data_IF_653162518023
#
_entry.id   IF_653162518023
#
_cell.length_a   1.000
_cell.length_b   1.000
_cell.length_c   1.000
_cell.angle_alpha   90.00
_cell.angle_beta   90.00
_cell.angle_gamma   90.00
#
_symmetry.space_group_name_H-M   'P 1'
#
loop_
_entity.id
_entity.type
_entity.pdbx_description
1 polymer ?
#
# COMPACT_ATOMS: atom_id res chain seq x y z
N UNK A 1 -19.14 -0.48 -19.04
CA UNK A 1 -18.53 -1.28 -18.39
C UNK A 1 -18.60 -2.82 -18.72
N UNK A 2 -17.92 -3.39 -19.21
CA UNK A 2 -17.54 -4.52 -19.38
C UNK A 2 -17.12 -5.43 -18.21
N UNK A 3 -16.98 -6.64 -17.65
CA UNK A 3 -16.92 -7.01 -16.69
C UNK A 3 -16.76 -8.68 -17.41
N UNK A 4 -15.12 -9.42 -17.04
CA UNK A 4 -15.43 -10.31 -17.32
C UNK A 4 -14.82 -11.49 -16.25
N UNK A 5 -15.52 -12.42 -16.00
CA UNK A 5 -15.41 -13.48 -15.12
C UNK A 5 -14.38 -14.48 -15.50
N UNK A 6 -13.26 -14.61 -15.19
CA UNK A 6 -12.29 -16.34 -14.89
C UNK A 6 -12.62 -17.07 -14.27
N UNK A 7 -12.61 -18.72 -14.59
CA UNK A 7 -12.41 -19.28 -14.14
C UNK A 7 -11.32 -19.05 -13.26
N UNK A 8 -11.97 -19.75 -11.81
CA UNK A 8 -10.58 -19.82 -10.53
C UNK A 8 -9.46 -20.48 -11.08
N UNK A 9 -8.08 -19.97 -10.46
CA UNK A 9 -6.39 -20.22 -11.14
C UNK A 9 -6.91 -22.42 -11.03
N UNK A 10 -7.48 -22.55 -9.67
CA UNK A 10 -7.29 -24.19 -9.67
C UNK A 10 -8.22 -24.75 -10.30
N UNK A 11 -9.59 -24.51 -11.17
CA UNK A 11 -9.93 -25.15 -12.21
C UNK A 11 -9.43 -25.03 -13.69
N UNK A 12 -8.28 -23.64 -14.31
CA UNK A 12 -8.18 -23.20 -15.43
C UNK A 12 -6.81 -24.75 -16.02
N UNK A 13 -7.66 -24.99 -17.37
CA UNK A 13 -7.10 -25.73 -18.45
C UNK A 13 -5.62 -24.86 -19.16
N UNK A 14 -5.82 -23.90 -19.23
CA UNK A 14 -4.59 -22.92 -19.42
C UNK A 14 -3.94 -22.48 -18.16
N UNK A 15 -2.76 -22.41 -18.78
CA UNK A 15 -1.99 -21.51 -17.67
C UNK A 15 -1.83 -20.03 -17.87
N UNK A 16 -2.78 -19.47 -18.14
CA UNK A 16 -3.09 -18.00 -18.24
C UNK A 16 -3.47 -17.18 -17.33
N UNK A 17 -2.66 -16.60 -16.61
CA UNK A 17 -3.11 -15.24 -15.62
C UNK A 17 -4.13 -14.33 -16.08
N UNK A 18 -4.75 -13.93 -14.77
CA UNK A 18 -5.90 -12.79 -14.80
C UNK A 18 -5.32 -11.40 -16.08
N UNK A 19 -3.54 -11.18 -15.48
CA UNK A 19 -2.91 -10.15 -15.97
C UNK A 19 -2.43 -10.56 -17.45
N UNK A 20 -1.92 -11.53 -17.79
CA UNK A 20 -2.23 -12.07 -19.43
C UNK A 20 -3.15 -11.83 -20.07
N UNK A 21 -3.84 -12.09 -19.62
CA UNK A 21 -5.59 -12.19 -20.24
C UNK A 21 -5.77 -10.49 -20.69
N UNK A 22 -6.02 -9.75 -19.55
CA UNK A 22 -5.97 -8.38 -19.84
C UNK A 22 -5.18 -7.82 -20.77
N UNK A 23 -4.21 -8.08 -20.72
CA UNK A 23 -2.44 -7.43 -21.64
C UNK A 23 -3.01 -7.89 -22.88
N UNK A 24 -2.94 -9.34 -22.91
CA UNK A 24 -4.06 -9.12 -24.27
C UNK A 24 -5.00 -8.58 -24.72
N UNK A 25 -6.07 -8.09 -23.88
CA UNK A 25 -7.23 -7.71 -24.63
C UNK A 25 -6.90 -6.10 -24.78
N UNK A 26 -6.03 -5.80 -23.91
CA UNK A 26 -5.77 -4.04 -24.43
C UNK A 26 -4.88 -3.62 -25.84
N UNK A 27 -4.21 -4.93 -26.35
CA UNK A 27 -3.92 -5.41 -27.64
C UNK A 27 -4.67 -5.33 -28.75
N UNK A 28 -5.53 -5.85 -28.41
CA UNK A 28 -6.50 -6.37 -29.49
C UNK A 28 -7.67 -5.48 -29.48
N UNK A 29 -8.17 -4.38 -28.34
CA UNK A 29 -8.89 -3.63 -28.82
C UNK A 29 -8.45 -2.31 -29.34
N UNK A 30 -7.27 -2.20 -29.35
CA UNK A 30 -6.49 -0.64 -29.93
C UNK A 30 -7.27 0.65 -28.99
N UNK A 31 -7.14 1.31 -30.15
CA UNK A 31 -7.81 3.25 -29.76
C UNK A 31 -9.25 2.89 -30.02
N UNK A 32 -9.74 3.29 -29.16
CA UNK A 32 -11.29 3.69 -29.81
C UNK A 32 -11.93 4.94 -29.76
N UNK A 33 -12.13 5.18 -31.25
CA UNK A 33 -12.51 6.55 -31.48
C UNK A 33 -13.66 6.92 -30.63
N UNK A 34 -13.27 8.04 -29.58
CA UNK A 34 -14.55 8.97 -29.18
C UNK A 34 -14.66 8.82 -27.92
N UNK A 35 -13.49 7.64 -27.06
CA UNK A 35 -13.76 7.32 -26.01
C UNK A 35 -12.59 8.08 -24.91
N UNK A 36 -13.39 8.50 -24.07
CA UNK A 36 -12.63 9.55 -23.15
C UNK A 36 -11.07 8.94 -22.48
N UNK A 37 -11.45 7.86 -21.90
CA UNK A 37 -10.76 7.29 -21.20
C UNK A 37 -11.11 5.57 -21.84
N UNK A 38 -9.85 4.76 -20.89
CA UNK A 38 -9.80 3.25 -21.78
C UNK A 38 -8.79 2.64 -20.23
N UNK A 39 -9.30 2.34 -19.73
CA UNK A 39 -8.63 1.30 -18.57
C UNK A 39 -9.23 -0.17 -18.37
N UNK A 40 -7.76 -0.79 -18.41
CA UNK A 40 -8.36 -2.32 -17.97
C UNK A 40 -7.44 -2.75 -16.26
N UNK A 41 -8.38 -3.55 -15.99
CA UNK A 41 -8.19 -4.16 -14.33
C UNK A 41 -7.71 -5.77 -14.23
N UNK A 42 -7.50 -6.10 -13.91
CA UNK A 42 -6.95 -7.44 -13.49
C UNK A 42 -6.50 -8.03 -12.05
N UNK A 43 -6.59 -7.22 -11.08
CA UNK A 43 -6.08 -7.47 -9.89
C UNK A 43 -7.60 -6.89 -8.83
N UNK A 44 -7.00 -8.06 -7.92
CA UNK A 44 -8.15 -8.13 -6.87
C UNK A 44 -8.10 -7.49 -5.62
N UNK A 45 -9.03 -6.13 -5.35
CA UNK A 45 -8.06 -5.76 -4.03
C UNK A 45 -7.54 -4.44 -4.16
N UNK A 46 -7.22 -3.96 -5.17
CA UNK A 46 -6.53 -2.67 -5.58
C UNK A 46 -7.12 -1.63 -5.05
N UNK A 47 -6.55 -0.80 -4.17
CA UNK A 47 -7.27 0.62 -3.11
C UNK A 47 -6.77 1.32 -3.94
N UNK A 48 -5.58 1.19 -4.36
CA UNK A 48 -5.25 2.50 -5.02
C UNK A 48 -3.89 2.68 -6.29
N UNK A 49 -4.04 2.90 -7.29
CA UNK A 49 -2.40 3.00 -7.96
C UNK A 49 -1.39 3.11 -7.93
N UNK A 50 -0.39 1.89 -8.77
CA UNK A 50 1.31 2.10 -8.14
C UNK A 50 1.49 3.31 -7.83
N UNK A 51 1.28 4.57 -8.95
CA UNK A 51 1.77 6.19 -8.71
C UNK A 51 0.33 6.65 -8.87
N UNK A 52 0.26 7.63 -8.02
CA UNK A 52 -0.81 8.77 -7.51
C UNK A 52 -0.68 9.97 -7.21
N UNK A 53 -0.51 10.88 -8.24
CA UNK A 53 -0.25 12.65 -8.11
C UNK A 53 -1.23 12.98 -8.07
N UNK A 54 -1.59 13.67 -6.22
CA UNK A 54 -2.74 14.56 -6.06
C UNK A 54 -2.32 16.22 -5.95
N UNK A 55 -2.74 16.28 -7.13
CA UNK A 55 -2.77 17.87 -7.32
C UNK A 55 -3.95 18.82 -6.63
N UNK A 56 -3.92 19.95 -5.54
CA UNK A 56 -4.63 20.16 -4.49
C UNK A 56 -4.33 21.82 -4.99
N UNK A 57 -5.70 22.48 -5.15
CA UNK A 57 -5.44 24.03 -5.47
C UNK A 57 -6.94 25.20 -5.01
N UNK A 58 -6.85 26.24 -5.13
CA UNK A 58 -8.14 26.83 -5.35
C UNK A 58 -8.69 27.03 -6.72
N UNK A 59 -7.72 27.50 -8.04
CA UNK A 59 -8.23 27.44 -9.37
C UNK A 59 -8.46 26.22 -10.04
N UNK A 60 -9.21 25.67 -10.96
CA UNK A 60 -9.31 24.69 -11.26
C UNK A 60 -8.70 24.50 -12.97
N UNK A 61 -9.17 25.75 -13.31
CA UNK A 61 -8.28 25.77 -14.84
C UNK A 61 -6.47 25.40 -14.46
N UNK A 62 -5.80 26.00 -13.51
CA UNK A 62 -4.16 26.04 -13.07
C UNK A 62 -4.12 24.46 -12.95
N UNK A 63 -5.31 23.83 -12.35
CA UNK A 63 -5.47 22.06 -11.87
C UNK A 63 -5.16 21.62 -12.97
N UNK A 64 -6.02 21.81 -14.09
CA UNK A 64 -6.07 21.18 -15.37
C UNK A 64 -4.91 20.85 -16.15
N UNK A 65 -4.01 22.44 -15.96
CA UNK A 65 -3.11 22.74 -17.02
C UNK A 65 -1.63 22.06 -16.14
N UNK A 66 -1.62 22.13 -14.71
CA UNK A 66 -0.07 21.23 -14.34
C UNK A 66 -1.05 19.46 -14.18
N UNK A 67 -2.00 19.27 -13.81
CA UNK A 67 -2.58 17.88 -13.95
C UNK A 67 -1.88 17.48 -15.85
N UNK A 68 -1.84 18.35 -17.08
CA UNK A 68 -1.46 17.26 -18.16
C UNK A 68 -0.28 17.87 -18.16
N UNK A 69 0.59 18.71 -17.73
CA UNK A 69 1.94 18.79 -17.44
C UNK A 69 2.65 17.14 -16.60
N UNK A 70 2.03 17.21 -15.90
CA UNK A 70 2.06 15.84 -14.65
C UNK A 70 1.96 14.75 -15.78
N UNK A 71 0.75 14.73 -16.38
CA UNK A 71 0.45 13.39 -16.97
C UNK A 71 1.80 13.07 -18.58
N UNK A 72 2.21 14.05 -19.01
CA UNK A 72 3.21 14.62 -19.99
C UNK A 72 4.74 14.32 -19.54
N UNK A 73 4.91 14.30 -18.17
CA UNK A 73 6.26 13.85 -17.46
C UNK A 73 6.12 12.38 -17.36
N UNK A 74 4.99 11.90 -16.96
CA UNK A 74 4.32 10.66 -16.63
C UNK A 74 5.22 9.91 -17.78
N UNK A 75 4.21 10.08 -18.92
CA UNK A 75 4.48 9.86 -20.04
C UNK A 75 6.15 9.55 -20.72
N UNK A 76 6.77 10.08 -20.24
CA UNK A 76 8.54 9.73 -20.39
C UNK A 76 8.97 8.60 -20.09
N UNK A 77 8.63 7.67 -19.10
CA UNK A 77 8.86 6.69 -18.47
C UNK A 77 8.27 5.49 -19.27
N UNK A 78 9.01 4.51 -19.87
CA UNK A 78 8.74 3.62 -20.43
C UNK A 78 8.11 2.55 -19.96
N UNK A 79 8.37 2.66 -18.65
CA UNK A 79 7.47 1.63 -17.13
C UNK A 79 6.00 1.77 -17.34
N UNK A 80 5.79 2.97 -17.34
CA UNK A 80 4.13 3.21 -17.06
C UNK A 80 3.59 3.50 -18.12
N UNK A 81 2.03 2.62 -17.62
CA UNK A 81 0.62 2.99 -18.78
C UNK A 81 -0.32 3.15 -18.17
N UNK A 82 -1.13 3.39 -19.19
CA UNK A 82 -2.65 3.90 -18.57
C UNK A 82 -2.72 4.96 -17.55
N UNK A 83 -2.15 6.02 -18.21
CA UNK A 83 -1.49 7.32 -17.00
C UNK A 83 -3.10 8.28 -17.83
N UNK A 84 -3.17 8.59 -16.72
CA UNK A 84 -4.84 9.53 -16.97
C UNK A 84 -5.03 10.23 -15.65
N UNK A 85 -5.93 11.23 -15.31
CA UNK A 85 -6.65 11.96 -14.24
C UNK A 85 -7.73 11.71 -14.38
N UNK A 86 -8.37 12.17 -12.82
CA UNK A 86 -9.91 12.22 -12.57
C UNK A 86 -10.21 13.21 -13.20
N UNK A 87 -9.99 14.09 -13.61
CA UNK A 87 -10.78 14.99 -14.84
C UNK A 87 -11.69 14.35 -15.89
N UNK A 88 -13.08 14.44 -15.07
CA UNK A 88 -14.17 13.75 -16.15
C UNK A 88 -14.86 15.41 -17.19
N UNK A 89 -14.60 15.46 -18.13
CA UNK A 89 -15.25 17.08 -19.27
C UNK A 89 -16.73 15.97 -18.60
N UNK A 90 -17.16 17.22 -17.81
CA UNK A 90 -18.69 17.29 -18.00
C UNK A 90 -19.65 17.26 -19.09
N UNK A 91 -21.08 17.16 -18.63
CA UNK A 91 -21.78 17.57 -19.39
C UNK A 91 -22.04 18.10 -19.96
N UNK A 92 -22.02 18.50 -21.55
CA UNK A 92 -22.22 20.06 -22.55
C UNK A 92 -23.51 20.58 -22.14
N UNK A 93 -23.33 21.89 -21.23
CA UNK A 93 -24.56 22.92 -20.74
C UNK A 93 -24.80 23.83 -21.48
N UNK A 94 -25.91 24.55 -21.50
CA UNK A 94 -26.00 25.43 -21.78
C UNK A 94 -26.84 26.49 -20.59
N UNK A 95 -25.58 27.69 -20.85
CA UNK A 95 -26.05 28.27 -19.62
C UNK A 95 -26.66 29.66 -19.58
N UNK A 96 -27.92 30.16 -19.15
CA UNK A 96 -29.18 31.31 -19.59
C UNK A 96 -27.87 32.19 -19.01
N UNK A 97 -27.86 33.61 -19.52
CA UNK A 97 -27.80 34.90 -18.86
C UNK A 97 -28.62 35.74 -19.37
N UNK A 98 -29.40 36.22 -17.97
CA UNK A 98 -30.14 37.32 -18.58
C UNK A 98 -29.72 38.84 -18.81
N UNK A 99 -30.88 39.22 -19.63
CA UNK A 99 -30.03 40.76 -20.45
C UNK A 99 -30.63 41.85 -19.43
N UNK A 100 -29.74 42.92 -19.81
CA UNK A 100 -30.21 44.12 -18.90
C UNK A 100 -31.55 43.94 -19.08
N UNK A 101 -31.89 44.55 -20.60
CA UNK A 101 -33.78 44.83 -21.03
C UNK A 101 -34.58 43.64 -20.20
N UNK A 102 -33.88 42.80 -19.84
CA UNK A 102 -35.35 41.84 -19.09
C UNK A 102 -35.27 42.14 -17.98
N UNK A 103 -34.25 42.82 -17.18
CA UNK A 103 -34.63 43.26 -15.98
C UNK A 103 -35.02 44.82 -15.88
N UNK A 104 -35.28 45.16 -17.12
CA UNK A 104 -36.25 46.53 -16.82
C UNK A 104 -37.80 46.26 -16.97
N UNK A 105 -38.22 44.95 -17.94
CA UNK A 105 -39.39 43.90 -17.53
C UNK A 105 -39.87 43.83 -16.06
N UNK A 106 -38.72 43.38 -14.84
CA UNK A 106 -39.11 43.26 -14.23
C UNK A 106 -38.93 41.60 -14.12
N UNK A 107 -38.47 41.30 -14.72
CA UNK A 107 -37.98 39.26 -14.69
C UNK A 107 -36.57 39.44 -13.80
N UNK A 108 -36.71 38.46 -13.01
CA UNK A 108 -35.67 37.37 -12.72
C UNK A 108 -35.00 36.61 -13.03
N UNK A 109 -33.50 36.05 -13.00
CA UNK A 109 -33.04 35.07 -13.50
C UNK A 109 -33.37 33.43 -12.55
N UNK A 110 -34.46 33.62 -11.52
CA UNK A 110 -35.19 32.55 -11.03
C UNK A 110 -36.32 32.62 -11.66
N UNK A 111 -37.36 33.57 -12.24
CA UNK A 111 -38.33 33.60 -13.05
C UNK A 111 -38.07 32.84 -15.11
N UNK A 112 -36.89 33.28 -15.17
CA UNK A 112 -36.33 32.54 -15.86
C UNK A 112 -35.70 31.28 -15.76
N UNK A 113 -34.96 31.07 -14.66
CA UNK A 113 -34.44 29.72 -14.72
C UNK A 113 -36.34 28.39 -14.23
N UNK A 114 -36.85 28.89 -13.35
CA UNK A 114 -38.27 28.40 -13.30
C UNK A 114 -39.20 28.05 -14.22
N UNK A 115 -39.61 29.27 -15.18
CA UNK A 115 -40.37 28.95 -16.78
C UNK A 115 -39.71 27.68 -17.81
N UNK A 116 -38.30 28.05 -17.63
CA UNK A 116 -37.83 27.32 -18.60
C UNK A 116 -37.36 25.41 -18.14
N UNK A 117 -37.63 25.61 -16.77
CA UNK A 117 -37.64 24.34 -15.94
C UNK A 117 -38.84 23.80 -16.50
N UNK A 118 -39.65 24.33 -15.89
CA UNK A 118 -41.66 24.05 -16.50
C UNK A 118 -41.81 23.55 -17.49
N UNK A 119 -40.72 24.12 -18.57
CA UNK A 119 -41.38 24.07 -19.87
C UNK A 119 -40.78 22.92 -20.26
N UNK A 120 -39.46 22.46 -20.15
CA UNK A 120 -38.98 21.58 -21.26
C UNK A 120 -38.56 20.31 -20.26
N UNK A 121 -38.22 20.42 -18.39
CA UNK A 121 -38.08 19.32 -17.84
C UNK A 121 -39.53 18.94 -17.23
N UNK A 122 -40.25 20.03 -16.71
CA UNK A 122 -41.43 20.06 -16.67
C UNK A 122 -41.68 20.16 -14.96
N UNK A 123 -42.92 20.66 -14.44
CA UNK A 123 -43.38 20.99 -13.34
C UNK A 123 -43.56 19.59 -12.75
N UNK A 124 -44.16 19.44 -11.36
CA UNK A 124 -44.98 18.37 -10.50
C UNK A 124 -46.33 19.21 -10.18
N UNK A 125 -46.82 18.54 -10.96
CA UNK A 125 -48.38 19.44 -10.50
C UNK A 125 -49.45 18.96 -9.37
N UNK A 126 -49.14 17.47 -9.44
CA UNK A 126 -49.73 16.66 -8.34
C UNK A 126 -48.79 15.19 -8.37
N UNK A 127 -49.15 14.56 -7.34
CA UNK A 127 -48.41 13.10 -6.47
C UNK A 127 -49.92 12.53 -6.51
N UNK A 128 -49.82 11.39 -7.13
CA UNK A 128 -51.29 10.02 -6.87
C UNK A 128 -50.65 8.74 -6.47
N UNK A 129 -51.12 8.53 -5.20
CA UNK A 129 -51.13 7.14 -5.03
C UNK A 129 -51.72 6.00 -5.67
N UNK A 130 -50.83 5.18 -6.72
CA UNK A 130 -51.18 4.29 -7.47
C UNK A 130 -50.81 2.61 -6.95
N UNK A 131 -51.94 1.73 -6.20
CA UNK A 131 -51.12 0.98 -5.49
C UNK A 131 -50.84 1.08 -4.29
N UNK A 132 -49.67 0.51 -4.50
CA UNK A 132 -47.99 0.67 -3.36
C UNK A 132 -46.86 1.84 -3.68
N UNK A 133 -47.13 2.56 -4.69
CA UNK A 133 -46.26 3.11 -5.79
C UNK A 133 -47.11 4.78 -5.54
N UNK A 134 -46.01 5.86 -5.76
CA UNK A 134 -46.54 7.06 -5.94
C UNK A 134 -45.93 7.77 -7.23
N UNK A 135 -46.87 7.90 -8.12
CA UNK A 135 -47.01 8.54 -9.50
C UNK A 135 -47.02 9.63 -9.60
N UNK A 136 -46.04 10.40 -9.89
CA UNK A 136 -45.96 12.29 -9.96
C UNK A 136 -46.19 12.36 -11.49
N UNK A 137 -47.61 13.29 -11.29
CA UNK A 137 -48.29 14.05 -12.65
C UNK A 137 -47.47 15.89 -12.95
N UNK A 138 -46.74 15.44 -14.12
CA UNK A 138 -45.57 16.47 -14.80
C UNK A 138 -46.21 16.95 -15.37
N UNK A 139 -46.90 18.51 -15.29
CA UNK A 139 -46.90 19.34 -16.51
C UNK A 139 -45.46 20.00 -17.47
N UNK A 140 -45.59 20.17 -18.90
CA UNK A 140 -44.53 20.09 -19.61
C UNK A 140 -44.71 20.67 -21.35
N UNK A 141 -44.33 21.38 -21.95
CA UNK A 141 -44.12 21.01 -23.70
C UNK A 141 -44.72 19.73 -24.10
N UNK A 142 -44.91 19.62 -25.04
CA UNK A 142 -45.13 18.62 -25.75
C UNK A 142 -43.98 18.35 -26.44
N UNK A 143 -43.74 17.07 -26.96
CA UNK A 143 -42.46 16.43 -26.99
C UNK A 143 -41.04 17.25 -28.33
N UNK A 144 -42.28 17.78 -29.33
CA UNK A 144 -42.31 18.12 -30.15
C UNK A 144 -41.49 19.39 -29.65
N UNK A 145 -41.81 19.97 -28.95
CA UNK A 145 -41.39 21.57 -28.70
C UNK A 145 -40.21 21.35 -27.74
N UNK A 146 -39.36 20.27 -27.30
CA UNK A 146 -38.50 19.93 -26.36
C UNK A 146 -37.08 18.97 -26.48
N UNK A 147 -36.98 19.15 -27.91
CA UNK A 147 -36.32 18.29 -27.86
C UNK A 147 -35.20 18.95 -29.45
N UNK A 148 -35.19 20.19 -29.44
CA UNK A 148 -34.13 21.47 -29.77
C UNK A 148 -33.94 22.69 -29.22
N UNK A 149 -33.07 23.24 -29.98
CA UNK A 149 -32.19 24.40 -29.16
C UNK A 149 -33.19 25.42 -29.60
N UNK A 150 -33.77 25.54 -30.99
CA UNK A 150 -34.70 26.85 -31.36
C UNK A 150 -36.11 26.67 -30.80
N UNK A 151 -36.33 26.33 -30.25
CA UNK A 151 -37.68 25.77 -29.12
C UNK A 151 -37.65 26.68 -28.16
N UNK A 152 -35.91 26.79 -27.81
CA UNK A 152 -36.14 27.69 -26.47
C UNK A 152 -35.32 28.74 -26.41
N UNK A 153 -35.55 28.95 -27.89
CA UNK A 153 -35.68 30.76 -28.69
C UNK A 153 -36.37 31.18 -28.88
N UNK A 154 -37.43 30.49 -29.24
CA UNK A 154 -38.44 30.84 -29.64
C UNK A 154 -39.61 30.68 -28.18
N UNK A 155 -39.14 30.45 -27.29
CA UNK A 155 -40.27 30.21 -26.26
C UNK A 155 -40.43 31.53 -25.75
N UNK A 156 -41.73 31.80 -25.35
CA UNK A 156 -42.25 32.80 -24.95
C UNK A 156 -42.01 32.66 -23.10
N UNK A 157 -41.58 34.17 -22.27
CA UNK A 157 -41.13 33.93 -21.22
C UNK A 157 -42.67 35.45 -20.72
N UNK A 158 -43.23 34.65 -19.46
CA UNK A 158 -43.99 35.82 -18.86
C UNK A 158 -43.43 36.69 -18.18
N UNK A 159 -43.46 38.40 -18.17
CA UNK A 159 -43.54 38.80 -17.30
C UNK A 159 -44.18 38.95 -15.97
N UNK A 160 -43.58 39.67 -14.95
CA UNK A 160 -44.81 39.55 -13.75
C UNK A 160 -46.12 40.56 -14.03
N UNK A 161 -46.13 41.69 -14.43
CA UNK A 161 -46.96 42.15 -15.16
C UNK A 161 -47.93 41.24 -16.55
N UNK A 162 -47.50 40.20 -16.93
CA UNK A 162 -48.13 39.16 -17.55
C UNK A 162 -48.16 39.23 -19.05
N UNK A 163 -47.19 40.30 -18.90
CA UNK A 163 -46.85 40.60 -21.10
C UNK A 163 -46.54 38.99 -21.18
N UNK A 164 -46.05 38.80 -22.87
CA UNK A 164 -45.37 37.92 -23.21
C UNK A 164 -44.33 38.02 -24.11
N UNK A 165 -42.48 37.84 -23.56
CA UNK A 165 -41.80 38.33 -24.12
C UNK A 165 -41.22 37.15 -24.87
N UNK A 166 -40.39 37.01 -26.29
CA UNK A 166 -39.32 35.81 -26.24
C UNK A 166 -38.54 35.91 -26.00
N UNK A 167 -38.02 34.23 -25.50
CA UNK A 167 -36.98 34.18 -24.57
C UNK A 167 -35.37 34.56 -25.16
N UNK A 168 -35.13 34.51 -26.68
CA UNK A 168 -33.79 35.30 -27.27
C UNK A 168 -34.13 37.08 -27.19
N UNK A 169 -35.05 37.42 -26.59
CA UNK A 169 -35.18 39.27 -26.38
C UNK A 169 -34.61 39.83 -24.93
N UNK A 170 -34.94 38.28 -24.02
CA UNK A 170 -34.37 38.50 -22.41
C UNK A 170 -33.58 37.63 -21.59
N UNK A 171 -32.90 36.84 -22.75
CA UNK A 171 -31.74 36.51 -22.13
C UNK A 171 -30.84 35.61 -23.34
N UNK A 172 -29.18 35.09 -22.73
CA UNK A 172 -28.36 34.81 -23.64
C UNK A 172 -28.50 33.87 -23.06
N UNK A 173 -28.17 32.46 -24.50
CA UNK A 173 -27.21 31.31 -23.78
C UNK A 173 -25.81 31.14 -24.31
N UNK A 174 -25.45 30.75 -23.40
CA UNK A 174 -23.78 30.80 -23.78
C UNK A 174 -23.57 29.33 -23.27
N UNK A 175 -22.57 28.31 -24.63
CA UNK A 175 -22.30 26.95 -24.68
C UNK A 175 -21.23 26.97 -23.60
N UNK A 176 -21.81 26.00 -22.76
CA UNK A 176 -20.57 25.51 -21.52
C UNK A 176 -20.39 23.79 -21.35
N UNK A 177 -19.61 23.87 -20.46
CA UNK A 177 -19.73 22.36 -19.70
C UNK A 177 -19.50 22.42 -18.26
N UNK A 178 -20.56 21.61 -17.73
CA UNK A 178 -20.21 21.33 -16.54
C UNK A 178 -19.34 20.70 -15.92
N UNK A 179 -18.63 21.11 -14.79
CA UNK A 179 -18.65 19.98 -14.15
C UNK A 179 -19.02 18.82 -14.00
N UNK A 180 -18.69 16.88 -14.48
CA UNK A 180 -19.59 15.81 -14.11
C UNK A 180 -19.22 15.77 -12.24
N UNK A 181 -18.51 15.94 -12.28
CA UNK A 181 -18.01 16.12 -10.39
C UNK A 181 -16.52 16.72 -9.94
N UNK A 182 -17.17 17.78 -8.91
CA UNK A 182 -15.84 18.20 -8.19
C UNK A 182 -15.54 17.44 -6.82
N UNK A 183 -14.27 17.29 -6.96
CA UNK A 183 -13.16 16.28 -6.18
C UNK A 183 -13.07 17.23 -4.72
N UNK A 184 -13.11 17.52 -3.54
CA UNK A 184 -12.60 18.59 -2.87
C UNK A 184 -11.79 17.73 -1.20
N UNK A 185 -10.62 17.75 -1.09
CA UNK A 185 -9.91 17.29 0.41
C UNK A 185 -9.27 18.63 1.03
N UNK A 186 -9.45 18.91 2.27
CA UNK A 186 -9.68 19.76 3.23
C UNK A 186 -9.97 21.14 2.74
N UNK A 187 -11.10 20.86 2.18
CA UNK A 187 -12.00 22.29 1.35
C UNK A 187 -11.49 22.96 -0.02
N UNK A 188 -9.93 22.14 -0.28
CA UNK A 188 -9.99 22.63 -1.84
C UNK A 188 -9.67 21.50 -2.85
N UNK A 189 -9.78 21.82 -3.86
CA UNK A 189 -10.45 21.10 -5.34
C UNK A 189 -9.13 20.69 -5.36
N UNK A 190 -9.44 19.34 -6.33
CA UNK A 190 -8.67 18.24 -6.01
C UNK A 190 -8.47 17.68 -7.71
N UNK A 191 -7.68 17.21 -8.21
CA UNK A 191 -7.40 16.88 -9.19
C UNK A 191 -6.41 15.43 -8.92
N UNK A 192 -6.65 14.51 -9.29
CA UNK A 192 -5.93 13.17 -9.31
C UNK A 192 -5.10 12.32 -10.40
N UNK A 193 -3.56 12.28 -10.48
CA UNK A 193 -3.09 11.95 -12.04
C UNK A 193 -1.94 10.42 -11.46
N UNK A 194 -3.04 9.61 -12.20
CA UNK A 194 -2.95 8.05 -11.98
C UNK A 194 -2.53 7.32 -13.11
N UNK A 195 -1.22 6.42 -13.04
CA UNK A 195 -0.85 5.90 -13.54
C UNK A 195 -0.11 4.41 -13.26
N UNK A 196 -0.71 3.74 -13.94
CA UNK A 196 -0.12 1.88 -14.15
C UNK A 196 1.11 1.87 -13.99
N UNK A 197 1.73 0.60 -13.50
CA UNK A 197 3.04 0.24 -14.06
C UNK A 197 3.44 -0.89 -13.79
N UNK A 198 4.71 -1.72 -15.08
CA UNK A 198 5.19 -2.70 -15.43
C UNK A 198 6.10 -2.79 -13.89
N UNK A 199 4.90 -4.10 -12.89
CA UNK A 199 5.45 -4.45 -11.67
C UNK A 199 6.86 -5.05 -11.95
N UNK A 200 6.93 -5.52 -12.64
CA UNK A 200 8.59 -6.37 -12.82
C UNK A 200 9.92 -5.43 -13.57
N UNK A 201 9.29 -4.55 -13.82
CA UNK A 201 10.22 -3.42 -14.71
C UNK A 201 10.34 -2.30 -14.03
N UNK A 202 9.62 -1.95 -13.95
CA UNK A 202 8.97 -0.66 -13.33
C UNK A 202 9.76 -0.50 -11.88
N UNK A 203 10.86 0.48 -11.26
CA UNK A 203 11.22 0.85 -10.20
C UNK A 203 10.36 1.73 -9.79
N UNK A 204 9.34 2.17 -9.08
CA UNK A 204 8.50 2.90 -8.19
C UNK A 204 9.19 3.67 -7.13
N UNK A 205 9.79 3.39 -6.67
CA UNK A 205 10.80 4.00 -5.94
C UNK A 205 11.79 4.84 -6.65
N UNK A 206 12.11 5.03 -7.32
CA UNK A 206 12.94 6.18 -8.35
C UNK A 206 11.90 7.27 -8.93
N UNK A 207 11.04 6.31 -9.90
CA UNK A 207 9.99 7.12 -10.14
C UNK A 207 9.13 8.33 -9.30
N UNK A 208 9.08 7.83 -7.95
CA UNK A 208 9.16 8.59 -6.93
C UNK A 208 9.96 9.37 -6.32
N UNK A 209 11.00 9.46 -6.42
CA UNK A 209 11.91 10.43 -6.56
C UNK A 209 12.12 10.88 -7.33
N UNK A 210 11.88 10.90 -8.57
CA UNK A 210 11.76 11.65 -9.16
C UNK A 210 10.66 12.54 -9.61
N UNK A 211 9.58 12.18 -9.45
CA UNK A 211 8.34 13.10 -8.90
C UNK A 211 8.36 13.75 -8.09
N UNK A 212 8.69 13.88 -6.61
CA UNK A 212 9.35 14.59 -5.95
C UNK A 212 10.06 15.92 -6.00
N UNK A 213 11.03 15.19 -7.26
CA UNK A 213 12.02 16.77 -7.80
C UNK A 213 11.00 17.30 -9.04
N UNK A 214 10.60 17.01 -9.94
CA UNK A 214 9.83 17.79 -11.07
C UNK A 214 8.93 18.11 -10.64
N UNK A 215 7.80 17.64 -9.74
CA UNK A 215 6.78 18.52 -9.72
C UNK A 215 6.70 19.84 -8.69
N UNK A 216 7.36 20.06 -8.00
CA UNK A 216 7.96 21.37 -7.47
C UNK A 216 8.58 22.66 -8.61
N UNK A 217 8.78 22.09 -9.74
CA UNK A 217 8.93 23.24 -10.83
C UNK A 217 7.53 23.66 -11.23
N UNK A 218 6.50 22.28 -11.74
CA UNK A 218 5.38 22.32 -12.01
C UNK A 218 4.61 23.26 -11.15
N UNK A 219 4.67 22.95 -10.00
CA UNK A 219 3.59 23.84 -8.75
C UNK A 219 4.40 24.94 -8.82
N UNK A 220 5.00 25.71 -8.62
CA UNK A 220 5.93 26.62 -8.71
C UNK A 220 5.03 27.75 -9.74
N UNK A 221 4.55 27.34 -10.96
CA UNK A 221 4.08 28.28 -11.97
C UNK A 221 2.24 28.85 -11.43
N UNK A 222 1.91 28.03 -10.09
CA UNK A 222 0.49 28.37 -9.89
C UNK A 222 0.41 28.41 -8.32
N UNK A 223 -0.03 29.96 -8.22
CA UNK A 223 0.16 29.93 -6.56
C UNK A 223 -1.37 29.38 -6.22
N UNK A 224 -0.81 28.86 -4.94
CA UNK A 224 -1.73 28.22 -4.05
C UNK A 224 -2.01 26.97 -3.83
N UNK A 225 -1.75 26.26 -5.25
CA UNK A 225 -1.28 24.94 -6.06
C UNK A 225 0.02 24.22 -4.55
N UNK A 226 -0.94 22.72 -4.64
CA UNK A 226 0.03 21.82 -3.74
C UNK A 226 0.31 20.31 -4.48
N UNK A 227 0.84 19.77 -4.26
CA UNK A 227 0.82 18.06 -4.42
C UNK A 227 1.20 17.56 -3.29
N UNK A 228 0.42 16.09 -3.31
CA UNK A 228 1.17 14.74 -2.34
C UNK A 228 1.23 13.92 -3.25
N UNK A 229 2.07 12.99 -3.15
CA UNK A 229 2.14 11.67 -3.69
C UNK A 229 1.56 10.50 -2.91
N UNK A 230 0.63 10.06 -3.34
CA UNK A 230 -0.70 9.33 -3.13
C UNK A 230 -0.50 8.11 -3.38
N UNK A 231 -0.77 6.94 -3.57
CA UNK A 231 -1.03 5.19 -3.60
C UNK A 231 -0.58 4.35 -3.05
N UNK A 232 -0.15 3.31 -4.01
CA UNK A 232 0.05 1.89 -3.13
C UNK A 232 1.79 2.52 -2.46
N UNK A 233 2.58 2.94 -3.14
CA UNK A 233 3.70 3.57 -2.49
C UNK A 233 4.29 4.08 -1.27
N UNK A 234 2.99 5.29 -1.17
CA UNK A 234 3.19 5.77 -0.10
C UNK A 234 2.39 4.76 0.91
N UNK A 235 0.69 3.91 0.95
CA UNK A 235 0.86 3.02 1.40
C UNK A 235 2.09 2.29 2.15
N UNK A 236 2.92 1.62 1.19
CA UNK A 236 3.90 1.17 1.23
C UNK A 236 5.03 1.98 2.72
N UNK A 237 4.85 3.19 2.43
CA UNK A 237 6.22 4.11 2.75
C UNK A 237 5.80 3.95 4.45
N UNK A 238 4.48 4.49 4.68
CA UNK A 238 4.00 4.36 5.59
C UNK A 238 3.88 3.33 6.69
N UNK A 239 3.53 2.00 6.16
CA UNK A 239 3.44 0.88 6.31
C UNK A 239 4.58 0.48 6.93
N UNK A 240 5.99 0.47 6.35
CA UNK A 240 7.05 -0.01 6.05
C UNK A 240 7.91 0.97 7.48
N UNK A 241 7.50 2.06 7.76
CA UNK A 241 7.43 2.88 8.96
C UNK A 241 6.58 2.56 10.39
N UNK A 242 5.80 2.25 10.27
CA UNK A 242 5.09 1.47 11.28
C UNK A 242 5.95 -0.17 11.68
N UNK A 243 5.98 -0.48 10.77
CA UNK A 243 7.02 -2.04 10.79
C UNK A 243 7.90 -2.12 11.52
N UNK A 244 8.82 -1.17 10.90
CA UNK A 244 10.27 -0.81 12.01
C UNK A 244 9.95 -0.27 13.12
N UNK A 245 9.29 0.75 13.56
CA UNK A 245 8.80 0.49 14.79
C UNK A 245 8.55 -0.17 15.77
N UNK A 246 7.59 -1.43 14.33
CA UNK A 246 7.24 -2.84 15.23
C UNK A 246 8.43 -4.01 15.64
N UNK A 247 9.08 -3.90 14.82
CA UNK A 247 10.20 -4.48 14.46
C UNK A 247 11.20 -4.64 15.74
N UNK A 248 11.40 -3.31 16.28
CA UNK A 248 12.46 -2.93 17.32
C UNK A 248 11.95 -3.38 18.79
N UNK A 249 10.63 -2.99 18.87
CA UNK A 249 9.33 -3.45 19.92
C UNK A 249 9.84 -5.04 19.92
N UNK A 250 9.67 -5.90 19.15
CA UNK A 250 9.72 -7.28 19.30
C UNK A 250 11.25 -7.57 19.67
N UNK A 251 12.00 -7.19 19.05
CA UNK A 251 13.69 -7.22 19.39
C UNK A 251 13.70 -7.20 20.41
N UNK A 252 13.15 -5.52 21.23
CA UNK A 252 13.10 -4.95 22.56
C UNK A 252 12.64 -6.29 23.53
N UNK A 253 11.72 -6.95 22.87
CA UNK A 253 10.73 -7.81 24.01
C UNK A 253 11.12 -8.92 24.18
N UNK A 254 11.93 -9.84 23.01
CA UNK A 254 12.76 -10.79 22.65
C UNK A 254 14.12 -10.54 23.41
N UNK A 255 14.60 -10.13 23.62
CA UNK A 255 15.71 -9.50 24.51
C UNK A 255 15.40 -9.71 25.84
N UNK A 256 14.67 -8.74 26.27
CA UNK A 256 13.95 -8.78 28.07
C UNK A 256 13.44 -10.41 28.29
N UNK A 257 13.15 -10.83 26.71
CA UNK A 257 12.30 -12.15 27.68
C UNK A 257 13.42 -13.54 27.51
N UNK A 258 14.29 -13.06 27.24
CA UNK A 258 15.66 -13.59 27.21
C UNK A 258 16.76 -13.21 28.18
N UNK A 259 16.73 -12.11 28.11
CA UNK A 259 17.58 -11.56 29.96
C UNK A 259 17.14 -12.63 31.01
N UNK A 260 15.81 -12.50 31.20
CA UNK A 260 15.33 -13.33 32.41
C UNK A 260 15.84 -14.34 32.89
N UNK A 261 16.08 -15.71 32.06
CA UNK A 261 15.73 -17.55 32.40
C UNK A 261 17.59 -16.88 32.36
N UNK A 262 18.26 -16.25 31.31
CA UNK A 262 20.00 -16.24 31.36
C UNK A 262 20.52 -15.69 32.52
N UNK A 263 20.15 -14.56 33.09
CA UNK A 263 19.98 -13.98 33.96
C UNK A 263 22.06 -13.35 34.24
N UNK A 264 21.52 -12.83 32.28
CA UNK A 264 22.80 -12.37 31.73
C UNK A 264 22.36 -11.43 30.69
N UNK A 265 23.16 -10.09 30.60
CA UNK A 265 22.75 -9.29 29.53
C UNK A 265 23.63 -9.27 27.93
N UNK A 266 24.47 -10.11 28.33
CA UNK A 266 25.04 -10.59 26.89
C UNK A 266 24.60 -11.66 26.21
N UNK A 267 24.05 -12.18 27.17
CA UNK A 267 23.77 -13.49 26.65
C UNK A 267 22.46 -13.79 25.69
N UNK A 268 21.50 -12.94 25.59
CA UNK A 268 20.50 -12.72 24.78
C UNK A 268 20.97 -12.06 23.79
N UNK A 269 22.02 -11.04 23.38
CA UNK A 269 22.73 -10.39 21.75
C UNK A 269 23.40 -11.76 21.13
N UNK A 270 23.73 -12.98 21.88
CA UNK A 270 24.51 -14.06 21.17
C UNK A 270 23.21 -14.76 20.74
N UNK A 271 22.23 -14.64 21.24
CA UNK A 271 20.95 -15.50 20.45
C UNK A 271 20.10 -14.76 19.26
N UNK A 272 20.72 -13.48 19.52
CA UNK A 272 19.62 -12.34 18.52
C UNK A 272 20.42 -12.17 17.38
N UNK A 273 22.03 -12.74 17.85
CA UNK A 273 23.58 -12.15 16.63
C UNK A 273 22.55 -12.90 15.50
N UNK A 274 21.68 -14.33 15.63
CA UNK A 274 21.06 -14.98 14.50
C UNK A 274 20.27 -14.39 13.37
N UNK A 275 19.47 -13.72 13.98
CA UNK A 275 18.60 -12.94 13.46
C UNK A 275 18.73 -12.54 11.71
N UNK A 276 19.94 -11.86 11.44
CA UNK A 276 20.13 -11.35 11.04
C UNK A 276 20.64 -12.17 9.64
N UNK A 277 21.06 -13.22 9.65
CA UNK A 277 21.58 -14.54 9.17
C UNK A 277 20.15 -15.23 8.47
N UNK A 278 18.83 -15.03 9.85
CA UNK A 278 18.17 -15.85 9.00
C UNK A 278 16.83 -14.76 7.95
N UNK A 279 17.25 -13.90 8.34
CA UNK A 279 16.57 -12.56 7.55
C UNK A 279 17.21 -12.73 5.94
N UNK A 280 19.01 -12.93 5.87
CA UNK A 280 19.74 -13.43 5.45
C UNK A 280 18.99 -14.86 4.11
N UNK A 281 18.46 -15.52 4.78
CA UNK A 281 17.78 -16.90 4.34
C UNK A 281 16.43 -16.32 4.08
N UNK A 282 15.69 -15.68 4.41
CA UNK A 282 14.10 -15.29 3.88
C UNK A 282 14.76 -14.63 2.30
N UNK A 283 15.34 -13.70 2.36
CA UNK A 283 15.77 -13.03 1.20
C UNK A 283 16.04 -14.02 0.25
N UNK A 284 17.20 -15.13 0.22
CA UNK A 284 17.85 -15.67 -0.18
C UNK A 284 16.48 -16.59 -0.90
N UNK A 285 15.39 -17.17 -0.01
CA UNK A 285 14.13 -18.06 -0.26
C UNK A 285 12.77 -17.34 -1.69
N UNK A 286 13.22 -15.76 -1.12
CA UNK A 286 12.27 -15.17 -2.38
C UNK A 286 13.02 -15.00 -3.39
N UNK A 287 14.72 -14.70 -3.76
CA UNK A 287 15.01 -14.95 -4.56
C UNK A 287 14.93 -16.17 -5.41
N UNK A 288 14.72 -16.84 -4.78
CA UNK A 288 15.05 -18.56 -4.95
C UNK A 288 13.26 -18.86 -5.88
N UNK A 289 12.26 -18.53 -5.10
CA UNK A 289 11.07 -18.67 -5.66
C UNK A 289 10.74 -17.35 -6.34
N UNK A 290 11.26 -16.41 -7.15
CA UNK A 290 11.06 -15.39 -7.89
C UNK A 290 9.78 -14.89 -7.74
N UNK A 291 9.92 -14.50 -5.95
CA UNK A 291 9.23 -13.83 -4.92
C UNK A 291 9.12 -12.42 -4.51
N UNK A 292 8.64 -11.14 -4.90
CA UNK A 292 8.75 -9.93 -4.57
C UNK A 292 9.01 -10.32 -2.90
N UNK A 293 9.62 -9.23 -2.39
CA UNK A 293 9.37 -8.76 -0.90
C UNK A 293 8.07 -7.57 -0.51
N UNK A 294 7.34 -8.30 0.47
CA UNK A 294 5.90 -7.74 0.76
C UNK A 294 5.82 -7.60 2.31
N UNK A 295 4.59 -7.11 2.61
CA UNK A 295 4.63 -6.67 3.91
C UNK A 295 3.77 -7.99 4.72
N UNK A 296 3.68 -9.01 3.97
CA UNK A 296 3.43 -10.39 4.01
C UNK A 296 4.78 -10.92 4.55
N UNK A 297 5.78 -10.68 3.40
CA UNK A 297 7.71 -11.25 3.59
C UNK A 297 8.33 -10.57 5.35
N UNK A 298 7.55 -9.47 5.48
CA UNK A 298 8.17 -9.12 6.91
C UNK A 298 7.48 -9.62 8.06
N UNK A 299 6.13 -9.64 8.01
CA UNK A 299 5.45 -10.50 8.88
C UNK A 299 6.14 -12.01 8.98
N UNK A 300 6.81 -12.91 8.30
CA UNK A 300 7.14 -14.00 8.09
C UNK A 300 8.76 -14.08 8.54
N UNK A 301 9.35 -13.15 8.54
CA UNK A 301 10.91 -12.31 8.85
C UNK A 301 10.70 -12.40 10.26
N UNK A 302 9.07 -11.49 11.06
CA UNK A 302 9.45 -11.22 12.36
C UNK A 302 8.68 -12.54 13.33
N UNK A 303 7.69 -13.20 12.15
CA UNK A 303 7.86 -14.68 13.21
C UNK A 303 9.24 -15.57 13.43
N UNK A 304 9.85 -15.73 11.84
CA UNK A 304 11.02 -16.56 12.23
C UNK A 304 11.95 -15.86 12.90
N UNK A 305 12.09 -14.87 13.54
CA UNK A 305 13.29 -14.13 14.86
C UNK A 305 12.76 -14.85 16.03
N UNK A 306 11.14 -15.20 16.11
CA UNK A 306 10.93 -15.96 17.65
C UNK A 306 11.37 -17.07 17.26
N UNK A 307 11.15 -17.99 16.50
CA UNK A 307 11.27 -19.44 15.89
C UNK A 307 12.87 -19.40 16.12
N UNK A 308 13.72 -18.76 15.03
CA UNK A 308 15.22 -18.84 15.43
C UNK A 308 15.28 -18.57 16.47
N UNK A 309 15.44 -17.69 17.77
CA UNK A 309 15.51 -17.50 18.74
C UNK A 309 15.54 -18.73 20.15
N UNK A 310 14.28 -19.14 19.53
CA UNK A 310 13.80 -20.39 20.72
C UNK A 310 15.18 -21.69 20.11
N UNK A 311 15.32 -21.80 19.03
CA UNK A 311 16.12 -22.93 18.84
C UNK A 311 17.54 -22.77 19.52
N UNK A 312 18.35 -21.27 19.42
CA UNK A 312 19.33 -20.70 20.29
C UNK A 312 19.28 -20.70 21.76
N UNK A 313 18.30 -20.63 22.20
CA UNK A 313 17.78 -20.59 23.77
C UNK A 313 18.03 -21.59 24.19
N UNK A 314 17.93 -22.69 23.83
CA UNK A 314 17.77 -23.98 24.28
C UNK A 314 19.23 -24.83 24.53
N UNK A 315 19.75 -24.15 23.07
CA UNK A 315 21.62 -24.88 22.87
C UNK A 315 22.00 -23.64 24.13
N UNK A 316 22.17 -22.52 24.21
CA UNK A 316 22.63 -22.04 25.27
C UNK A 316 22.35 -21.92 26.26
N UNK A 317 20.99 -22.06 26.79
CA UNK A 317 20.69 -22.86 28.16
C UNK A 317 21.00 -24.37 28.76
N UNK A 318 21.37 -25.09 27.77
CA UNK A 318 22.14 -26.41 27.98
C UNK A 318 23.40 -26.17 28.26
N UNK A 319 24.33 -25.13 27.51
CA UNK A 319 25.47 -24.99 27.30
C UNK A 319 25.46 -24.43 29.21
N UNK A 320 24.88 -23.33 29.40
CA UNK A 320 24.65 -22.94 30.66
C UNK A 320 24.47 -23.68 31.69
N UNK A 321 24.08 -25.05 32.07
CA UNK A 321 23.41 -26.23 32.94
C UNK A 321 24.70 -26.58 32.41
N UNK A 322 25.40 -27.23 31.85
CA UNK A 322 26.69 -27.75 31.50
C UNK A 322 27.79 -27.02 32.80
N UNK A 323 27.71 -25.65 32.06
CA UNK A 323 28.80 -24.75 32.80
C UNK A 323 28.71 -24.99 34.36
N UNK A 324 27.21 -24.59 34.97
CA UNK A 324 26.69 -24.69 36.33
C UNK A 324 27.33 -26.09 36.70
N UNK A 325 27.11 -27.55 36.18
CA UNK A 325 27.57 -28.58 36.45
C UNK A 325 29.20 -29.26 36.81
N UNK A 326 30.14 -27.53 36.28
CA UNK A 326 31.40 -27.67 36.33
C UNK A 326 32.25 -28.08 35.34
N UNK A 327 31.65 -28.34 34.40
CA UNK A 327 32.04 -28.98 32.99
C UNK A 327 33.12 -27.61 32.60
N UNK A 328 34.30 -28.33 31.92
CA UNK A 328 35.12 -27.23 31.19
C UNK A 328 34.38 -26.58 29.75
N UNK A 329 34.55 -25.31 29.54
CA UNK A 329 33.87 -24.54 28.42
C UNK A 329 33.71 -25.55 27.50
N UNK A 330 34.69 -25.86 26.71
CA UNK A 330 34.93 -26.66 25.19
C UNK A 330 33.87 -27.60 25.41
N UNK A 331 33.86 -28.58 26.39
CA UNK A 331 33.57 -29.98 26.95
C UNK A 331 31.66 -28.84 26.88
N UNK A 332 31.77 -28.74 27.55
CA UNK A 332 29.98 -27.87 27.91
C UNK A 332 29.59 -27.96 26.72
N UNK A 333 29.77 -26.91 25.30
CA UNK A 333 29.74 -26.27 24.12
C UNK A 333 29.85 -27.80 23.23
N UNK A 334 30.71 -28.65 23.32
CA UNK A 334 30.85 -29.72 22.29
C UNK A 334 29.77 -30.41 22.81
N UNK A 335 29.45 -31.37 24.44
CA UNK A 335 28.39 -32.03 24.56
C UNK A 335 26.91 -31.27 24.13
N UNK A 336 26.71 -29.84 24.43
CA UNK A 336 25.57 -29.07 23.81
C UNK A 336 25.32 -29.39 22.57
N UNK A 337 26.09 -29.10 21.49
CA UNK A 337 26.01 -29.14 20.47
C UNK A 337 25.18 -30.62 19.75
N UNK A 338 26.03 -31.70 20.58
CA UNK A 338 25.72 -33.36 19.83
C UNK A 338 24.53 -33.35 20.27
N UNK A 339 23.88 -32.83 21.91
CA UNK A 339 22.89 -32.93 22.45
C UNK A 339 21.66 -32.33 21.69
N UNK A 340 21.64 -31.25 21.01
CA UNK A 340 20.88 -30.37 20.76
C UNK A 340 20.69 -30.57 19.28
N UNK A 341 22.12 -31.04 18.36
CA UNK A 341 21.78 -30.81 17.33
C UNK A 341 20.98 -31.56 16.47
N UNK A 342 20.09 -33.03 16.85
CA UNK A 342 18.56 -33.60 16.53
C UNK A 342 17.52 -33.11 16.62
N UNK A 343 17.18 -32.36 17.81
CA UNK A 343 16.28 -32.09 18.16
C UNK A 343 15.97 -30.46 17.43
N UNK A 344 17.13 -29.68 17.27
CA UNK A 344 17.07 -28.22 16.47
C UNK A 344 16.82 -28.50 14.81
N UNK A 345 17.04 -29.77 14.35
CA UNK A 345 16.99 -29.94 12.85
C UNK A 345 16.01 -30.64 13.03
N UNK A 346 15.42 -31.33 13.23
CA UNK A 346 13.97 -31.90 13.70
C UNK A 346 12.97 -30.76 13.55
N UNK A 347 12.82 -29.84 14.50
CA UNK A 347 12.16 -28.45 14.77
C UNK A 347 12.15 -28.01 13.48
N UNK A 348 13.31 -27.24 12.77
CA UNK A 348 13.41 -26.57 11.55
C UNK A 348 13.15 -27.55 10.77
N UNK A 349 13.24 -28.48 10.21
CA UNK A 349 12.73 -29.38 9.29
C UNK A 349 10.95 -29.81 9.02
N UNK A 350 10.31 -29.62 10.38
CA UNK A 350 9.29 -29.74 10.51
C UNK A 350 8.64 -28.62 10.10
N UNK A 351 9.02 -27.67 10.59
CA UNK A 351 8.05 -26.40 10.63
C UNK A 351 8.47 -26.03 8.74
N UNK A 352 9.53 -26.09 8.67
CA UNK A 352 9.76 -25.92 6.54
C UNK A 352 9.02 -26.93 6.04
N UNK A 353 8.59 -28.01 6.33
CA UNK A 353 7.94 -29.22 5.54
C UNK A 353 6.43 -28.54 5.97
N UNK A 354 6.00 -28.34 6.96
CA UNK A 354 4.87 -28.15 7.50
C UNK A 354 4.16 -26.28 6.52
N UNK A 355 5.14 -25.51 5.95
CA UNK A 355 5.06 -24.34 5.45
C UNK A 355 5.29 -24.60 4.02
N UNK A 356 5.59 -25.98 3.11
CA UNK A 356 5.86 -26.11 2.05
C UNK A 356 4.30 -25.66 1.34
N UNK A 357 3.42 -26.55 1.69
CA UNK A 357 2.01 -26.57 1.27
C UNK A 357 1.78 -25.09 1.20
N UNK A 358 1.35 -24.46 1.61
CA UNK A 358 1.48 -22.74 1.40
C UNK A 358 2.07 -22.16 0.83
N UNK A 359 3.37 -22.40 0.67
CA UNK A 359 4.61 -21.59 -0.40
C UNK A 359 4.13 -22.38 -1.89
N UNK A 360 2.98 -23.46 -2.23
CA UNK A 360 3.00 -23.88 -3.43
C UNK A 360 1.33 -23.34 -3.72
N UNK A 361 0.88 -22.87 -2.74
CA UNK A 361 -0.67 -22.53 -2.71
C UNK A 361 -1.19 -21.88 -3.93
N UNK A 362 -2.40 -22.50 -4.82
CA UNK A 362 -2.73 -22.46 -6.14
C UNK A 362 -3.92 -21.04 -5.47
N UNK A 363 -4.73 -21.17 -4.46
CA UNK A 363 -5.66 -20.82 -4.29
C UNK A 363 -5.64 -19.12 -4.22
N UNK A 364 -6.75 -18.39 -4.77
CA UNK A 364 -6.56 -16.88 -5.02
C UNK A 364 -6.86 -16.30 -3.84
N UNK A 365 -7.48 -16.92 -2.75
CA UNK A 365 -7.77 -16.55 -1.84
C UNK A 365 -6.66 -16.97 -0.42
N UNK A 366 -5.57 -17.80 -0.67
CA UNK A 366 -4.41 -17.92 0.46
C UNK A 366 -3.25 -17.43 -0.66
N UNK A 367 -2.94 -17.04 -1.97
CA UNK A 367 -1.59 -16.49 -2.41
C UNK A 367 -1.09 -15.55 -1.71
N UNK A 368 -1.99 -14.64 -1.44
CA UNK A 368 -1.26 -13.20 0.05
C UNK A 368 -0.98 -14.20 1.11
N UNK A 369 -0.51 -15.14 1.46
CA UNK A 369 -0.05 -15.45 2.48
C UNK A 369 1.75 -16.80 2.07
N UNK A 370 1.21 -16.51 0.63
CA UNK A 370 2.78 -17.27 -0.05
C UNK A 370 4.13 -16.57 0.25
N UNK A 371 4.15 -15.02 0.01
CA UNK A 371 5.44 -14.33 0.63
C UNK A 371 5.63 -14.58 2.18
N UNK A 372 5.46 -14.93 2.69
CA UNK A 372 5.02 -14.43 4.36
C UNK A 372 5.55 -16.50 4.80
N UNK A 373 5.19 -17.39 3.95
CA UNK A 373 5.60 -18.80 4.16
C UNK A 373 7.03 -19.05 3.90
N UNK A 374 7.51 -18.53 2.52
CA UNK A 374 8.68 -18.22 1.89
C UNK A 374 9.43 -17.33 2.80
N UNK A 375 9.42 -16.52 3.73
CA UNK A 375 10.27 -15.91 4.27
C UNK A 375 10.85 -17.23 5.51
N UNK A 376 9.17 -17.07 6.31
CA UNK A 376 9.09 -18.20 7.74
C UNK A 376 10.12 -19.53 6.79
N UNK A 377 10.06 -19.95 6.32
CA UNK A 377 10.16 -21.49 5.38
C UNK A 377 12.13 -21.18 5.50
N UNK A 378 12.36 -20.95 4.79
CA UNK A 378 13.49 -20.46 4.01
C UNK A 378 14.60 -19.97 4.94
N UNK A 379 14.20 -18.98 5.42
CA UNK A 379 14.64 -18.12 7.14
C UNK A 379 14.86 -19.33 7.52
N UNK A 380 14.00 -20.15 8.69
CA UNK A 380 14.30 -20.93 9.23
C UNK A 380 15.65 -21.96 8.85
N UNK A 381 15.12 -22.41 7.94
CA UNK A 381 16.19 -23.52 6.93
C UNK A 381 17.53 -23.53 7.22
N UNK A 382 18.03 -21.88 6.78
CA UNK A 382 19.02 -21.32 6.46
C UNK A 382 19.56 -20.82 7.61
N UNK A 383 19.10 -20.17 8.69
CA UNK A 383 19.26 -19.92 10.04
C UNK A 383 19.38 -21.04 11.16
N UNK A 384 18.69 -22.43 11.11
CA UNK A 384 19.23 -23.72 11.93
C UNK A 384 20.81 -24.03 11.70
N UNK A 385 21.45 -23.93 10.14
CA UNK A 385 22.45 -24.28 10.07
C UNK A 385 23.68 -23.47 10.26
N UNK A 386 23.40 -22.05 10.43
CA UNK A 386 23.60 -20.72 11.17
C UNK A 386 23.90 -21.04 12.44
N UNK A 387 23.00 -21.25 13.20
CA UNK A 387 22.29 -21.59 14.62
C UNK A 387 23.75 -22.77 15.46
N UNK A 388 23.54 -23.26 14.55
CA UNK A 388 24.55 -24.78 15.14
C UNK A 388 26.18 -24.23 14.99
N UNK A 389 26.40 -23.35 14.08
CA UNK A 389 27.83 -23.02 14.19
C UNK A 389 28.21 -21.48 15.03
N UNK A 390 27.62 -20.89 14.73
CA UNK A 390 27.35 -19.29 15.25
C UNK A 390 27.25 -19.26 16.57
N UNK A 391 26.01 -19.81 17.41
CA UNK A 391 25.87 -19.39 18.27
C UNK A 391 26.73 -20.48 19.22
N UNK A 392 27.41 -21.81 19.78
CA UNK A 392 28.62 -22.11 20.05
C UNK A 392 30.09 -21.12 19.70
N UNK A 393 30.00 -20.27 18.89
CA UNK A 393 31.39 -19.91 18.31
C UNK A 393 31.03 -18.38 19.30
N UNK A 394 30.25 -17.99 19.16
CA UNK A 394 29.72 -16.62 20.19
C UNK A 394 29.83 -16.51 21.14
N UNK A 395 29.33 -17.59 21.67
CA UNK A 395 29.34 -18.25 23.40
C UNK A 395 30.77 -18.44 23.87
N UNK A 396 31.76 -19.11 22.99
CA UNK A 396 33.18 -19.16 23.03
C UNK A 396 34.17 -17.77 23.38
N UNK A 397 33.70 -16.82 22.41
CA UNK A 397 34.06 -15.46 22.23
C UNK A 397 33.74 -15.03 23.40
N UNK A 398 32.30 -14.70 23.62
CA UNK A 398 32.04 -14.18 25.02
C UNK A 398 32.60 -14.25 26.33
N UNK A 399 32.78 -15.82 26.33
CA UNK A 399 33.95 -16.08 27.58
C UNK A 399 34.80 -15.86 27.55
N UNK A 400 35.90 -15.72 26.06
CA UNK A 400 36.93 -15.23 26.24
C UNK A 400 37.64 -13.47 26.36
N UNK A 401 36.73 -12.86 25.90
CA UNK A 401 36.14 -11.65 26.26
C UNK A 401 36.03 -11.41 27.51
N UNK A 402 35.33 -11.66 28.48
CA UNK A 402 34.89 -11.83 29.62
C UNK A 402 35.74 -11.83 30.25
N UNK A 403 37.16 -13.34 30.14
CA UNK A 403 37.86 -13.72 30.48
C UNK A 403 39.31 -12.33 30.45
N UNK A 404 38.92 -11.66 29.57
CA UNK A 404 40.26 -10.73 28.57
C UNK A 404 39.69 -9.83 29.21
N UNK A 405 38.69 -8.66 29.82
CA UNK A 405 38.36 -7.99 30.37
C UNK A 405 38.83 -8.31 31.67
N UNK A 406 38.41 -9.10 32.68
CA UNK A 406 39.10 -9.58 34.44
C UNK A 406 40.69 -9.64 33.93
N UNK A 407 41.18 -10.43 33.19
CA UNK A 407 42.60 -10.50 33.50
C UNK A 407 42.85 -8.68 33.33
N UNK A 408 42.26 -8.35 32.44
CA UNK A 408 43.09 -6.53 32.18
C UNK A 408 42.40 -5.81 33.24
N UNK A 409 41.55 -6.05 34.01
CA UNK A 409 41.40 -5.07 35.10
C UNK A 409 42.06 -5.71 36.28
N UNK A 410 42.44 -7.14 36.52
CA UNK A 410 43.32 -7.44 37.59
C UNK A 410 44.53 -6.76 37.36
N UNK A 411 45.11 -6.78 36.19
CA UNK A 411 46.88 -6.08 36.18
C UNK A 411 46.36 -4.35 35.97
N UNK A 412 45.42 -4.27 35.69
CA UNK A 412 45.32 -2.25 36.21
C UNK A 412 45.15 -2.05 37.55
N UNK A 413 44.16 -2.62 38.19
CA UNK A 413 43.84 -2.41 39.93
C UNK A 413 44.89 -3.32 40.64
N UNK A 414 45.78 -4.27 40.47
CA UNK A 414 46.36 -4.57 41.33
C UNK A 414 46.19 -5.68 41.94
N UNK A 415 44.78 -6.49 42.10
CA UNK A 415 43.90 -7.16 42.79
C UNK A 415 45.08 -8.19 43.23
N UNK A 416 45.56 -8.85 44.29
CA UNK A 416 45.98 -9.90 44.27
C UNK A 416 45.25 -10.71 45.21
N UNK A 417 44.93 -11.68 44.29
CA UNK A 417 44.34 -12.90 44.94
C UNK A 417 44.92 -13.43 46.46
N UNK A 418 43.88 -12.87 47.37
CA UNK A 418 44.43 -14.12 48.68
C UNK A 418 43.42 -15.09 48.19
N UNK A 419 44.18 -16.66 48.01
CA UNK A 419 43.67 -17.66 48.22
C UNK A 419 43.39 -18.46 49.03
N UNK A 420 42.25 -19.24 49.31
CA UNK A 420 42.01 -19.62 50.72
C UNK A 420 43.05 -20.56 50.64
N UNK A 421 43.70 -20.23 51.94
CA UNK A 421 44.56 -21.50 52.46
C UNK A 421 44.48 -22.68 52.84
N UNK A 422 44.73 -23.67 51.65
CA UNK A 422 44.21 -24.97 51.93
C UNK A 422 44.85 -25.37 53.09
N UNK A 423 44.03 -25.82 54.20
CA UNK A 423 44.49 -26.37 55.43
C UNK A 423 44.68 -27.78 55.34
N UNK A 424 46.08 -27.93 55.38
CA UNK A 424 46.70 -29.32 55.32
C UNK A 424 46.05 -29.78 56.92
N UNK A 425 45.26 -30.92 56.71
CA UNK A 425 45.19 -32.14 57.78
C UNK A 425 46.36 -32.89 57.40
N UNK A 426 47.23 -33.06 58.37
CA UNK A 426 48.50 -33.64 58.44
C UNK A 426 47.76 -35.05 59.30
N UNK A 427 48.33 -36.10 58.86
CA UNK A 427 48.16 -37.38 59.49
C UNK A 427 48.65 -37.66 60.85
N UNK A 428 47.29 -38.38 61.85
CA UNK A 428 48.24 -39.34 62.42
C UNK A 428 46.89 -40.18 63.07
#
# INVERSE_FOLDING_TARGET
EVAMGITPPEARQLPLTSQEVVAQWRRAIGIIPGAQELSFRAEIGRSSDPVTIQLTGPSFDDLKLAAEQAKEKLGQYPDLFDIKDTFEDGKPERKMRIKPEAELLGLTMTDLARQTRQAFFGSEAQRIQRGREDVRVMVRYPKEERTSLANLESMRIRTPDGQEVPFASVADIEEGRSFSSIKRINRNRTIQVTADADKEKANLQIIQEDIIRFMPDIVRDYPGMQFTLEGEAREQQESFGSVWMGSLFVLFTIYSLLAIPFRSYMQPLIVMSVIPFGLGGAILGHIIMGQNLSIMSVFGMLALSGVVVNDSLVLVDYINRKRREGTPLLDAVRTAGVARFRAIMLTSFTTFAGLIPIMWEKSTQAQFLIPMAISLGWGILFATFITLLMVPINYLLLEDGVQLVKRYLRWQFNLSTREPALQEAQPN
#
